data_IF_740176479049
#
_entry.id   IF_740176479049
#
_cell.length_a   1.000
_cell.length_b   1.000
_cell.length_c   1.000
_cell.angle_alpha   90.00
_cell.angle_beta   90.00
_cell.angle_gamma   90.00
#
_symmetry.space_group_name_H-M   'P 1'
#
loop_
_entity.id
_entity.type
_entity.pdbx_description
1 polymer ?
#
# COMPACT_ATOMS: atom_id res chain seq x y z
N UNK A 1 -12.14 -13.86 2.72
CA UNK A 1 -11.02 -14.33 2.91
C UNK A 1 -10.03 -12.68 1.49
N UNK A 2 -9.15 -12.12 1.83
CA UNK A 2 -8.64 -11.26 0.91
C UNK A 2 -8.05 -12.30 -0.46
N UNK A 3 -8.57 -11.56 -1.27
CA UNK A 3 -7.01 -12.00 -2.40
C UNK A 3 -6.89 -10.83 -3.00
N UNK A 4 -5.60 -10.69 -3.64
CA UNK A 4 -4.80 -9.79 -4.34
C UNK A 4 -4.88 -9.47 -5.73
N UNK A 5 -4.84 -8.39 -5.76
CA UNK A 5 -5.28 -7.98 -7.73
C UNK A 5 -4.02 -8.53 -8.02
N UNK A 6 -4.14 -9.67 -9.08
CA UNK A 6 -2.84 -10.39 -10.12
C UNK A 6 -2.55 -9.33 -11.07
N UNK A 7 -2.75 -8.30 -10.98
CA UNK A 7 -1.93 -6.95 -11.81
C UNK A 7 -1.57 -6.15 -10.90
N UNK A 8 -1.29 -5.73 -10.01
CA UNK A 8 -0.93 -5.16 -8.68
C UNK A 8 0.36 -4.51 -9.08
N UNK A 9 1.09 -5.20 -9.31
CA UNK A 9 2.53 -4.31 -10.22
C UNK A 9 2.73 -4.20 -11.76
N UNK A 10 1.51 -4.51 -12.63
CA UNK A 10 1.39 -3.75 -13.56
C UNK A 10 1.64 -2.76 -13.59
N UNK A 11 1.24 -1.71 -13.16
CA UNK A 11 0.82 -0.25 -12.91
C UNK A 11 1.84 0.56 -12.38
N UNK A 12 2.10 0.00 -10.89
CA UNK A 12 3.11 0.58 -9.55
C UNK A 12 4.73 0.83 -10.57
N UNK A 13 5.27 1.94 -10.37
CA UNK A 13 6.52 2.23 -10.90
C UNK A 13 7.23 1.82 -9.52
N UNK A 14 8.33 1.05 -9.55
CA UNK A 14 9.41 1.34 -8.15
C UNK A 14 10.41 1.61 -8.57
N UNK A 15 11.23 2.32 -7.42
CA UNK A 15 12.50 2.93 -7.47
C UNK A 15 13.12 2.52 -6.34
N UNK A 16 14.62 2.63 -6.76
CA UNK A 16 16.03 1.74 -5.83
C UNK A 16 15.79 2.99 -4.74
N UNK A 17 16.11 2.56 -3.06
CA UNK A 17 16.82 3.52 -2.64
C UNK A 17 17.98 3.67 -2.15
N UNK A 18 18.47 4.51 -2.88
CA UNK A 18 19.74 5.07 -2.98
C UNK A 18 20.89 3.59 -3.63
N UNK A 19 21.96 3.39 -3.00
CA UNK A 19 22.54 2.24 -3.24
C UNK A 19 22.34 0.93 -2.85
N UNK A 20 20.87 0.93 -2.15
CA UNK A 20 20.44 -0.43 -1.80
C UNK A 20 19.88 -1.37 -2.71
N UNK A 21 19.89 -2.16 -2.18
CA UNK A 21 19.02 -3.81 -3.44
C UNK A 21 17.46 -3.29 -3.00
N UNK A 22 16.82 -2.31 -2.36
CA UNK A 22 15.66 -2.00 -2.12
C UNK A 22 14.93 -1.11 -3.03
N UNK A 23 13.67 -1.83 -3.32
CA UNK A 23 12.83 -0.86 -4.48
C UNK A 23 11.93 -0.63 -3.96
N UNK A 24 11.30 0.98 -3.71
CA UNK A 24 10.12 1.15 -3.11
C UNK A 24 9.09 2.03 -4.57
N UNK A 25 7.47 1.35 -3.90
CA UNK A 25 6.75 2.42 -4.94
C UNK A 25 7.10 3.83 -4.97
N UNK A 26 6.14 4.01 -6.45
CA UNK A 26 6.49 5.46 -6.47
C UNK A 26 5.49 6.42 -5.59
N UNK A 27 4.42 5.41 -4.57
CA UNK A 27 3.55 6.06 -4.00
C UNK A 27 3.50 5.13 -2.94
N UNK A 28 4.00 5.77 -1.46
CA UNK A 28 3.67 4.88 0.08
C UNK A 28 2.53 5.51 0.64
N UNK A 29 2.00 4.40 1.74
CA UNK A 29 0.55 4.81 2.20
C UNK A 29 1.29 4.78 3.34
N UNK A 30 0.97 6.13 4.06
CA UNK A 30 1.30 6.43 5.24
C UNK A 30 0.34 6.39 6.40
N UNK A 31 0.25 5.78 7.05
CA UNK A 31 -0.80 5.59 8.18
C UNK A 31 -1.05 6.53 9.69
N UNK A 32 -0.55 7.37 9.24
CA UNK A 32 -0.18 8.69 10.27
C UNK A 32 -1.31 9.13 10.85
N UNK A 33 -2.37 9.37 10.21
CA UNK A 33 -3.74 9.42 10.55
C UNK A 33 -5.29 8.82 9.89
N UNK A 34 -5.95 8.73 10.42
CA UNK A 34 -7.14 8.10 9.77
C UNK A 34 -6.91 6.39 10.23
N UNK A 35 -5.85 5.94 11.24
CA UNK A 35 -5.56 4.56 11.18
C UNK A 35 -4.73 4.49 12.89
N UNK A 36 -6.17 5.16 13.26
CA UNK A 36 -5.98 5.01 15.19
C UNK A 36 -7.07 4.23 15.68
N UNK A 37 -7.13 3.84 17.11
CA UNK A 37 -8.18 3.02 17.91
C UNK A 37 -9.30 3.48 17.43
N UNK A 38 -9.64 4.92 17.14
CA UNK A 38 -11.29 5.65 17.42
C UNK A 38 -11.57 5.88 15.66
N UNK A 39 -10.63 5.39 14.83
CA UNK A 39 -11.36 4.91 13.43
C UNK A 39 -11.72 3.42 12.86
N UNK A 40 -12.60 3.90 12.36
CA UNK A 40 -13.61 2.82 11.77
C UNK A 40 -12.71 1.53 11.65
N UNK A 41 -12.63 0.22 12.03
CA UNK A 41 -11.95 -0.69 11.47
C UNK A 41 -11.93 -0.95 9.77
N UNK A 42 -13.13 -1.45 9.34
CA UNK A 42 -13.32 -1.85 8.28
C UNK A 42 -13.13 -1.38 6.73
N UNK A 43 -12.74 0.56 7.22
CA UNK A 43 -12.61 1.37 5.94
C UNK A 43 -11.08 1.58 6.51
N UNK A 44 -10.24 1.56 7.35
CA UNK A 44 -8.99 1.21 7.97
C UNK A 44 -8.54 0.32 6.66
N UNK A 45 -9.09 -1.05 6.81
CA UNK A 45 -8.95 -2.18 6.02
C UNK A 45 -8.73 -1.74 4.58
N UNK A 46 -9.94 -1.23 4.51
CA UNK A 46 -10.34 -1.19 2.50
C UNK A 46 -9.22 -0.41 2.44
N UNK A 47 -8.84 0.82 3.25
CA UNK A 47 -7.65 1.70 2.21
C UNK A 47 -6.11 0.87 2.14
N UNK A 48 -5.82 -0.08 3.50
CA UNK A 48 -4.64 -0.89 2.80
C UNK A 48 -4.36 -1.89 1.69
N UNK A 49 -6.00 -2.33 1.93
CA UNK A 49 -6.14 -3.40 0.54
C UNK A 49 -6.35 -3.02 -0.57
N UNK A 50 -6.82 -1.67 -0.96
CA UNK A 50 -7.12 -1.01 -2.15
C UNK A 50 -5.30 0.01 -2.40
N UNK A 51 -4.42 0.11 -1.26
CA UNK A 51 -3.33 0.86 -1.57
C UNK A 51 -2.37 -0.75 -2.05
N UNK A 52 -2.85 -1.53 -1.35
CA UNK A 52 -2.39 -3.39 -2.00
C UNK A 52 -2.38 -3.55 -3.38
N UNK A 53 -3.45 -3.22 -4.08
CA UNK A 53 -4.26 -3.84 -4.71
C UNK A 53 -3.75 -2.91 -5.89
N UNK A 54 -2.98 -1.58 -5.76
CA UNK A 54 -2.80 -0.41 -6.55
C UNK A 54 -0.89 -0.37 -6.51
N UNK A 55 -0.29 -1.17 -5.70
CA UNK A 55 1.08 -1.54 -6.52
C UNK A 55 1.88 -2.24 -5.30
#
# INVERSE_FOLDING_TARGET
MFVADENRYSKMKYRRLGNSGLKLPLMSLGMWLNFGAVNDYDKCKEIILAAFNNG
#
